data_IF_058381363433
#
_entry.id   IF_058381363433
#
_cell.length_a   1.000
_cell.length_b   1.000
_cell.length_c   1.000
_cell.angle_alpha   90.00
_cell.angle_beta   90.00
_cell.angle_gamma   90.00
#
_symmetry.space_group_name_H-M   'P 1'
#
loop_
_entity.id
_entity.type
_entity.pdbx_description
1 polymer ?
#
# COMPACT_ATOMS: atom_id res chain seq x y z
N UNK A 1 -29.72 36.81 55.14
CA UNK A 1 -28.93 35.62 55.21
C UNK A 1 -27.60 35.98 55.41
N UNK A 2 -27.07 36.05 56.23
CA UNK A 2 -25.90 36.26 56.66
C UNK A 2 -24.82 35.71 56.02
N UNK A 3 -23.96 36.52 55.36
CA UNK A 3 -22.55 36.04 54.45
C UNK A 3 -21.55 34.82 55.01
N UNK A 4 -22.08 34.32 55.78
CA UNK A 4 -21.67 33.10 56.31
C UNK A 4 -22.20 32.05 56.33
N UNK A 5 -23.26 32.46 56.36
CA UNK A 5 -24.87 30.92 55.30
C UNK A 5 -24.56 30.68 53.94
N UNK A 6 -23.88 32.14 53.03
CA UNK A 6 -23.93 31.97 51.71
C UNK A 6 -22.32 31.25 51.55
N UNK A 7 -21.37 31.62 52.17
CA UNK A 7 -20.45 30.59 51.79
C UNK A 7 -20.39 29.42 52.11
N UNK A 8 -21.03 28.74 53.23
CA UNK A 8 -21.53 27.36 54.26
C UNK A 8 -22.45 26.62 52.82
N UNK A 9 -23.11 27.59 51.69
CA UNK A 9 -23.85 26.96 51.16
C UNK A 9 -23.16 26.59 49.49
N UNK A 10 -21.95 27.33 49.45
CA UNK A 10 -21.35 26.97 48.16
C UNK A 10 -20.05 26.15 48.51
N UNK A 11 -19.68 25.86 49.82
CA UNK A 11 -18.75 24.74 50.09
C UNK A 11 -19.22 23.73 50.10
N UNK A 12 -20.87 23.58 50.65
CA UNK A 12 -21.53 22.53 50.54
C UNK A 12 -22.51 22.04 48.65
N UNK A 13 -22.33 23.15 47.91
CA UNK A 13 -22.14 23.14 46.47
C UNK A 13 -21.08 22.61 45.74
N UNK A 14 -19.75 22.72 46.26
CA UNK A 14 -18.65 22.55 45.50
C UNK A 14 -18.43 20.98 46.74
N UNK A 15 -18.48 20.49 47.65
CA UNK A 15 -17.91 19.75 48.05
C UNK A 15 -18.76 18.11 47.49
N UNK A 16 -20.04 18.40 46.99
CA UNK A 16 -21.65 17.65 46.44
C UNK A 16 -21.20 17.59 44.66
N UNK A 17 -20.61 18.98 44.15
CA UNK A 17 -19.87 18.27 42.98
C UNK A 17 -18.47 17.43 42.31
N UNK A 18 -17.82 17.82 43.97
CA UNK A 18 -16.73 16.53 43.97
C UNK A 18 -17.05 15.12 44.16
N UNK A 19 -17.88 15.06 45.09
CA UNK A 19 -18.57 13.45 44.70
C UNK A 19 -19.22 12.86 43.63
N UNK A 20 -19.48 13.69 43.11
CA UNK A 20 -20.49 13.95 41.56
C UNK A 20 -19.93 13.77 40.27
N UNK A 21 -18.19 13.88 40.72
CA UNK A 21 -17.42 13.68 39.82
C UNK A 21 -16.04 12.68 40.73
N UNK A 22 -16.58 12.13 41.46
CA UNK A 22 -15.56 10.69 41.97
C UNK A 22 -14.78 10.50 40.61
N UNK A 23 -13.72 10.73 40.68
CA UNK A 23 -12.88 10.10 39.26
C UNK A 23 -12.96 8.53 39.42
N UNK A 24 -13.93 7.83 38.92
CA UNK A 24 -13.37 6.22 38.73
C UNK A 24 -11.94 6.39 37.99
N UNK A 25 -10.93 6.19 39.32
CA UNK A 25 -10.34 5.58 38.36
C UNK A 25 -9.95 4.81 37.65
N UNK A 26 -10.39 5.08 36.83
CA UNK A 26 -10.80 3.52 35.70
C UNK A 26 -9.16 2.80 35.63
N UNK A 27 -8.67 2.42 36.38
CA UNK A 27 -7.71 0.84 35.86
C UNK A 27 -7.69 0.59 35.09
N UNK A 28 -6.71 0.88 33.85
CA UNK A 28 -6.31 0.39 32.73
C UNK A 28 -7.02 -0.95 32.35
N UNK A 29 -8.25 -1.05 31.67
CA UNK A 29 -8.69 -2.39 31.63
C UNK A 29 -8.00 -3.09 31.75
N UNK A 30 -7.78 -4.54 32.37
CA UNK A 30 -6.69 -5.51 32.23
C UNK A 30 -6.31 -6.29 30.99
N UNK A 31 -5.11 -5.66 30.51
CA UNK A 31 -5.26 -6.51 29.19
C UNK A 31 -5.03 -7.83 29.27
N UNK A 32 -5.90 -9.01 29.85
CA UNK A 32 -6.50 -9.93 30.46
C UNK A 32 -7.36 -10.30 29.35
N UNK A 33 -7.34 -10.15 28.34
CA UNK A 33 -8.11 -11.34 27.27
C UNK A 33 -7.72 -11.50 25.82
N UNK A 34 -6.03 -10.92 25.68
CA UNK A 34 -5.36 -11.41 24.12
C UNK A 34 -4.15 -12.09 23.88
N UNK A 35 -3.99 -12.80 25.20
CA UNK A 35 -2.79 -13.77 25.64
C UNK A 35 -2.76 -15.50 24.99
N UNK A 36 -4.17 -15.82 24.74
CA UNK A 36 -4.89 -17.01 24.94
C UNK A 36 -5.17 -17.47 23.22
N UNK A 37 -5.37 -16.64 22.25
CA UNK A 37 -5.34 -16.58 20.68
C UNK A 37 -4.16 -17.10 20.40
N UNK A 38 -4.08 -18.58 19.46
CA UNK A 38 -3.03 -18.50 19.06
C UNK A 38 -3.24 -18.33 17.65
N UNK A 39 -1.80 -17.53 17.28
CA UNK A 39 -1.90 -16.43 15.86
C UNK A 39 -0.74 -16.79 14.95
N UNK A 40 -0.15 -18.21 15.00
CA UNK A 40 0.58 -18.98 14.25
C UNK A 40 -0.03 -20.16 14.22
N UNK A 41 0.19 -20.67 12.58
CA UNK A 41 -0.07 -21.83 12.03
C UNK A 41 1.05 -22.00 10.86
N UNK A 42 1.59 -23.43 10.28
CA UNK A 42 2.36 -23.73 9.52
C UNK A 42 3.57 -22.39 8.57
N UNK A 43 3.94 -21.64 9.96
CA UNK A 43 4.84 -20.45 9.28
C UNK A 43 4.34 -19.42 9.13
N UNK A 44 2.84 -19.67 9.11
CA UNK A 44 1.84 -17.97 8.67
C UNK A 44 1.46 -17.15 10.22
N UNK A 45 1.59 -15.82 9.51
CA UNK A 45 0.54 -15.07 10.56
C UNK A 45 -0.51 -14.91 10.38
N UNK A 46 -1.57 -15.00 11.37
CA UNK A 46 -2.97 -15.27 11.29
C UNK A 46 -3.28 -13.74 12.22
N UNK A 47 -3.80 -13.00 11.20
CA UNK A 47 -4.27 -11.34 12.08
C UNK A 47 -5.85 -11.42 12.12
N UNK A 48 -6.12 -10.73 13.46
CA UNK A 48 -7.20 -10.66 13.61
C UNK A 48 -7.99 -9.74 11.87
N UNK A 49 -9.62 -10.27 11.57
CA UNK A 49 -10.46 -10.66 11.96
C UNK A 49 -9.87 -12.18 12.12
N UNK A 50 -9.17 -13.08 11.23
CA UNK A 50 -8.77 -14.25 11.32
C UNK A 50 -8.94 -14.58 12.52
N UNK A 51 -8.41 -15.98 13.30
CA UNK A 51 -8.14 -16.62 14.20
C UNK A 51 -7.97 -17.70 14.54
N UNK A 52 -7.48 -18.45 15.57
CA UNK A 52 -7.31 -20.09 15.84
C UNK A 52 -7.88 -20.20 17.10
N UNK A 53 -8.63 -21.23 17.76
CA UNK A 53 -9.33 -21.52 19.34
C UNK A 53 -10.32 -20.83 19.31
N UNK A 54 -11.08 -20.24 20.50
CA UNK A 54 -12.41 -20.01 20.73
C UNK A 54 -13.35 -19.06 19.84
N UNK A 55 -14.29 -18.78 20.13
CA UNK A 55 -15.04 -17.99 19.13
C UNK A 55 -14.46 -16.44 19.53
N UNK A 56 -13.82 -16.21 20.56
CA UNK A 56 -13.78 -14.44 20.78
C UNK A 56 -11.79 -14.63 20.24
N UNK A 57 -11.57 -15.45 19.06
CA UNK A 57 -10.06 -15.24 18.56
C UNK A 57 -10.45 -14.77 17.31
N UNK A 58 -11.64 -15.03 16.78
CA UNK A 58 -11.96 -14.55 15.29
C UNK A 58 -13.20 -13.74 15.33
N UNK A 59 -13.53 -12.78 14.19
CA UNK A 59 -15.04 -12.23 14.10
C UNK A 59 -15.68 -13.08 13.99
N UNK A 60 -15.65 -14.14 13.00
CA UNK A 60 -17.07 -14.43 13.63
C UNK A 60 -16.66 -16.12 12.69
N UNK A 61 -17.48 -17.45 12.11
CA UNK A 61 -17.04 -18.54 11.81
C UNK A 61 -16.96 -18.26 10.14
N UNK A 62 -16.78 -17.45 9.41
CA UNK A 62 -16.10 -17.34 8.24
C UNK A 62 -14.58 -17.35 8.30
N UNK A 63 -14.18 -16.34 9.52
CA UNK A 63 -12.78 -16.17 9.82
C UNK A 63 -12.34 -17.06 10.62
N UNK A 64 -12.43 -18.39 10.93
CA UNK A 64 -12.03 -19.59 11.92
C UNK A 64 -10.87 -19.83 11.05
N UNK A 65 -9.49 -20.27 11.38
CA UNK A 65 -8.69 -20.30 10.69
C UNK A 65 -8.50 -22.27 11.97
N UNK A 66 -8.73 -22.97 11.45
CA UNK A 66 -8.08 -24.58 11.89
C UNK A 66 -6.72 -24.96 11.54
N UNK A 67 -5.92 -25.27 12.23
CA UNK A 67 -4.71 -25.59 12.69
C UNK A 67 -4.73 -27.15 12.22
N UNK A 68 -4.59 -27.79 11.25
CA UNK A 68 -4.61 -29.64 11.67
C UNK A 68 -3.15 -30.03 11.07
N UNK A 69 -2.63 -31.19 11.71
CA UNK A 69 -1.42 -31.66 11.59
C UNK A 69 -1.41 -32.75 10.04
N UNK A 70 -0.82 -32.21 9.22
CA UNK A 70 -1.15 -33.37 7.86
C UNK A 70 -0.30 -34.33 8.15
N UNK A 71 -1.43 -35.47 8.10
CA UNK A 71 -0.89 -36.87 8.22
C UNK A 71 0.74 -36.92 7.44
N UNK A 72 2.07 -36.89 7.70
CA UNK A 72 3.09 -37.61 7.45
C UNK A 72 4.24 -36.53 7.28
N UNK A 73 3.65 -35.22 7.91
CA UNK A 73 4.46 -33.93 8.44
C UNK A 73 4.82 -33.54 9.78
N UNK A 74 5.88 -33.29 10.22
CA UNK A 74 5.72 -32.10 11.58
C UNK A 74 5.12 -30.89 11.02
N UNK A 75 4.46 -30.38 10.48
CA UNK A 75 4.32 -29.33 9.97
C UNK A 75 2.09 -29.06 10.19
N UNK A 76 1.62 -28.21 10.79
CA UNK A 76 0.41 -27.78 10.72
C UNK A 76 0.08 -26.99 9.93
N UNK A 77 -1.05 -26.93 9.49
CA UNK A 77 -1.59 -27.05 7.97
C UNK A 77 -2.30 -25.96 8.23
N UNK A 78 -3.08 -24.86 8.09
CA UNK A 78 -4.10 -23.98 8.57
C UNK A 78 -4.99 -24.27 7.69
N UNK A 79 -6.18 -24.16 7.65
CA UNK A 79 -7.19 -24.01 6.73
C UNK A 79 -8.58 -23.35 6.95
N UNK A 80 -8.80 -22.44 6.25
CA UNK A 80 -10.40 -21.78 6.17
C UNK A 80 -11.43 -23.01 6.27
N UNK A 81 -12.32 -23.05 7.63
CA UNK A 81 -12.80 -23.69 8.70
C UNK A 81 -13.81 -24.02 7.63
N UNK A 82 -14.72 -22.81 7.09
CA UNK A 82 -15.84 -22.69 6.50
C UNK A 82 -15.76 -23.48 4.71
N UNK A 83 -14.67 -23.31 4.26
CA UNK A 83 -14.27 -23.55 2.54
C UNK A 83 -13.36 -24.77 3.21
N UNK A 84 -13.31 -24.84 3.71
CA UNK A 84 -12.29 -26.66 3.66
C UNK A 84 -10.98 -26.43 2.78
N UNK A 85 -10.00 -24.99 2.85
CA UNK A 85 -8.84 -24.96 2.10
C UNK A 85 -8.32 -24.54 2.44
N UNK A 86 -6.68 -24.98 2.74
CA UNK A 86 -5.62 -24.50 3.32
C UNK A 86 -5.22 -23.22 2.97
N UNK A 87 -4.61 -22.63 3.36
CA UNK A 87 -4.15 -21.30 3.70
C UNK A 87 -2.99 -20.90 3.73
N UNK A 88 -2.60 -20.27 2.25
CA UNK A 88 -1.16 -20.11 2.24
C UNK A 88 -0.54 -18.83 3.30
N UNK A 89 -0.98 -17.53 2.45
CA UNK A 89 -1.04 -16.23 2.97
C UNK A 89 -2.17 -15.58 3.43
N UNK A 90 -2.48 -15.03 4.53
CA UNK A 90 -3.58 -13.75 4.95
C UNK A 90 -2.90 -12.60 5.14
N UNK A 91 -3.24 -11.43 4.00
CA UNK A 91 -2.89 -10.38 4.03
C UNK A 91 -4.06 -8.93 4.94
N UNK A 92 -3.57 -8.19 5.58
CA UNK A 92 -5.01 -7.30 6.16
C UNK A 92 -4.61 -6.08 4.65
N UNK A 93 -5.76 -5.39 4.52
CA UNK A 93 -5.60 -4.25 3.62
C UNK A 93 -4.76 -3.12 3.95
N UNK A 94 -4.39 -2.36 2.90
CA UNK A 94 -3.18 -1.45 2.61
C UNK A 94 -3.66 -0.44 1.65
N UNK A 95 -3.53 -0.53 0.31
CA UNK A 95 -3.46 0.44 -1.04
C UNK A 95 -4.45 -0.43 -1.28
N UNK A 96 -5.08 -1.14 -1.26
CA UNK A 96 -6.26 -2.27 -2.27
C UNK A 96 -7.51 -1.61 -1.14
N UNK A 97 -8.71 -1.76 -1.31
CA UNK A 97 -9.72 -1.70 -0.81
C UNK A 97 -10.25 -2.81 -0.29
N UNK A 98 -9.83 -3.72 0.30
CA UNK A 98 -9.94 -5.09 0.94
C UNK A 98 -8.61 -5.63 1.24
N UNK A 99 -8.93 -7.10 2.27
CA UNK A 99 -7.82 -7.67 2.27
C UNK A 99 -7.89 -9.10 1.47
N UNK A 100 -6.41 -9.86 1.81
CA UNK A 100 -6.21 -10.88 0.91
C UNK A 100 -6.14 -11.87 1.45
N UNK A 101 -6.62 -13.68 0.75
CA UNK A 101 -6.43 -14.63 1.23
C UNK A 101 -5.80 -15.23 0.07
N UNK A 102 -4.65 -15.92 0.40
CA UNK A 102 -3.84 -16.91 -0.26
C UNK A 102 -4.56 -18.71 0.01
N UNK A 103 -4.88 -19.46 -0.81
CA UNK A 103 -5.51 -20.35 -0.48
C UNK A 103 -4.79 -21.73 -1.73
N UNK A 104 -5.29 -22.59 -1.17
CA UNK A 104 -5.01 -23.90 -2.40
C UNK A 104 -5.92 -24.39 -2.71
N UNK A 105 -5.97 -24.44 -4.03
CA UNK A 105 -7.27 -24.92 -4.68
C UNK A 105 -6.85 -25.80 -5.59
N UNK A 106 -7.39 -27.39 -5.44
CA UNK A 106 -6.55 -28.48 -6.31
C UNK A 106 -7.24 -28.07 -7.63
N UNK A 107 -5.90 -28.89 -8.94
CA UNK A 107 -5.93 -29.41 -10.00
C UNK A 107 -6.71 -29.99 -10.60
N UNK A 108 -7.76 -29.60 -11.69
CA UNK A 108 -8.63 -30.59 -12.40
C UNK A 108 -7.60 -31.06 -13.24
N UNK A 109 -7.64 -32.57 -13.62
CA UNK A 109 -6.79 -33.42 -14.58
C UNK A 109 -7.36 -34.35 -14.82
N UNK A 110 -6.94 -34.13 -16.02
CA UNK A 110 -7.86 -35.28 -17.32
C UNK A 110 -6.72 -36.32 -17.95
N UNK A 111 -6.70 -37.59 -17.96
CA UNK A 111 -5.37 -38.23 -18.80
C UNK A 111 -4.38 -38.63 -18.30
N UNK A 112 -4.04 -37.99 -17.09
CA UNK A 112 -2.50 -37.76 -16.62
C UNK A 112 -2.28 -39.09 -15.52
N UNK A 113 -3.16 -40.05 -15.07
CA UNK A 113 -2.86 -41.08 -14.50
C UNK A 113 -2.65 -42.26 -15.07
N UNK A 114 -1.61 -43.29 -15.17
CA UNK A 114 -1.58 -44.46 -15.92
C UNK A 114 -2.23 -45.68 -15.58
N UNK A 115 -2.90 -45.47 -14.46
CA UNK A 115 -4.30 -46.57 -14.52
C UNK A 115 -5.61 -46.09 -14.68
N UNK A 116 -6.14 -46.71 -16.02
CA UNK A 116 -6.98 -46.02 -17.09
C UNK A 116 -8.24 -47.08 -16.42
N UNK A 117 -8.77 -46.56 -14.70
CA UNK A 117 -9.80 -47.42 -14.48
C UNK A 117 -10.19 -46.82 -13.42
N UNK A 118 -9.70 -45.55 -12.51
CA UNK A 118 -10.76 -44.51 -12.05
C UNK A 118 -11.47 -43.52 -13.42
N UNK A 119 -12.99 -43.24 -13.16
CA UNK A 119 -14.15 -42.72 -13.41
C UNK A 119 -13.04 -41.03 -13.26
N UNK A 120 -13.38 -40.24 -14.48
CA UNK A 120 -14.02 -38.67 -13.91
C UNK A 120 -13.32 -38.27 -12.40
N UNK A 121 -12.10 -38.20 -12.11
CA UNK A 121 -12.64 -37.82 -10.75
C UNK A 121 -12.70 -36.40 -10.73
N UNK A 122 -14.28 -36.06 -11.13
CA UNK A 122 -14.18 -34.80 -10.43
C UNK A 122 -14.64 -34.77 -9.05
N UNK A 123 -13.73 -34.66 -8.04
CA UNK A 123 -13.55 -35.57 -6.99
C UNK A 123 -13.67 -34.06 -5.83
N UNK A 124 -13.69 -32.76 -6.40
CA UNK A 124 -13.80 -32.02 -4.91
C UNK A 124 -14.96 -30.77 -5.66
N UNK A 125 -16.02 -30.00 -4.46
CA UNK A 125 -16.97 -29.15 -5.18
C UNK A 125 -16.32 -28.10 -5.80
N UNK A 126 -17.38 -27.43 -6.16
CA UNK A 126 -16.65 -26.05 -7.08
C UNK A 126 -16.45 -24.87 -6.03
N UNK A 127 -15.05 -24.38 -6.20
CA UNK A 127 -15.16 -23.00 -5.19
C UNK A 127 -15.98 -22.08 -5.15
N UNK A 128 -16.81 -22.38 -4.33
CA UNK A 128 -17.66 -22.02 -3.87
C UNK A 128 -17.50 -20.35 -2.50
N UNK A 129 -17.58 -19.30 -3.01
CA UNK A 129 -17.55 -18.33 -1.94
C UNK A 129 -18.76 -17.44 -1.60
N UNK A 130 -19.48 -18.42 -2.60
CA UNK A 130 -20.79 -17.40 -2.62
C UNK A 130 -21.88 -17.59 -0.90
N UNK A 131 -21.93 -18.40 -0.30
CA UNK A 131 -23.04 -19.11 0.59
C UNK A 131 -23.07 -17.73 1.12
N UNK A 132 -24.84 -17.16 1.12
CA UNK A 132 -25.52 -16.09 1.53
C UNK A 132 -24.55 -15.39 2.45
N UNK A 133 -23.84 -14.28 2.89
CA UNK A 133 -23.29 -13.93 3.97
C UNK A 133 -22.20 -14.52 4.13
N UNK A 134 -21.35 -14.60 3.34
CA UNK A 134 -19.82 -14.57 2.78
C UNK A 134 -19.14 -13.28 3.03
N UNK A 135 -17.85 -13.06 3.11
CA UNK A 135 -16.93 -12.24 3.26
C UNK A 135 -16.02 -11.81 2.09
N UNK A 136 -16.12 -13.46 1.42
CA UNK A 136 -15.17 -13.41 0.43
C UNK A 136 -15.76 -13.18 -0.74
N UNK A 137 -14.77 -12.69 -1.99
CA UNK A 137 -14.78 -13.12 -3.09
C UNK A 137 -13.66 -13.69 -4.09
N UNK A 138 -13.50 -13.88 -5.45
CA UNK A 138 -12.94 -13.73 -6.37
C UNK A 138 -12.12 -12.52 -6.86
N UNK A 139 -10.94 -12.64 -6.41
CA UNK A 139 -10.00 -11.65 -7.49
C UNK A 139 -10.08 -11.57 -8.85
N UNK A 140 -9.73 -10.22 -9.63
CA UNK A 140 -9.69 -10.49 -10.95
C UNK A 140 -8.31 -10.53 -11.34
N UNK A 141 -7.44 -10.58 -10.38
CA UNK A 141 -5.90 -11.06 -10.44
C UNK A 141 -5.69 -12.69 -10.96
N UNK A 142 -6.94 -13.41 -10.54
CA UNK A 142 -7.25 -14.67 -11.16
C UNK A 142 -6.91 -15.12 -12.61
N UNK A 143 -6.73 -15.79 -13.14
CA UNK A 143 -6.70 -16.43 -14.01
C UNK A 143 -7.13 -17.86 -14.36
N UNK A 144 -7.85 -18.61 -15.39
CA UNK A 144 -7.79 -20.04 -15.52
C UNK A 144 -7.00 -20.07 -16.59
N UNK A 145 -6.28 -21.11 -16.15
CA UNK A 145 -4.69 -21.60 -17.28
C UNK A 145 -5.42 -23.36 -17.31
N UNK A 146 -5.27 -23.32 -18.95
CA UNK A 146 -5.16 -24.80 -19.24
C UNK A 146 -3.97 -25.00 -19.97
N UNK A 147 -3.75 -26.39 -19.58
CA UNK A 147 -2.44 -26.83 -19.71
C UNK A 147 -2.40 -28.33 -20.19
N UNK A 148 -1.72 -28.35 -22.21
CA UNK A 148 -2.65 -29.72 -22.72
C UNK A 148 -2.45 -29.73 -24.28
N UNK A 149 -2.73 -31.00 -25.07
CA UNK A 149 -3.18 -30.13 -26.21
C UNK A 149 -4.54 -30.86 -26.77
N UNK A 150 -4.83 -29.99 -27.28
CA UNK A 150 -6.42 -30.57 -27.72
C UNK A 150 -7.30 -29.59 -26.36
N UNK A 151 -6.93 -29.22 -25.19
CA UNK A 151 -7.60 -28.93 -24.19
C UNK A 151 -8.38 -27.83 -23.89
N UNK A 152 -9.67 -27.73 -23.76
CA UNK A 152 -10.74 -26.86 -23.35
C UNK A 152 -11.01 -26.99 -22.44
N UNK A 153 -10.94 -25.57 -21.32
CA UNK A 153 -10.90 -24.94 -19.97
C UNK A 153 -12.54 -24.78 -20.05
N UNK A 154 -13.23 -24.83 -18.91
CA UNK A 154 -14.49 -23.90 -19.12
C UNK A 154 -14.70 -23.68 -17.87
N UNK A 155 -15.34 -22.57 -17.06
CA UNK A 155 -15.81 -22.39 -16.16
C UNK A 155 -17.24 -22.64 -15.77
N UNK A 156 -17.63 -22.81 -14.70
CA UNK A 156 -18.80 -23.20 -14.62
C UNK A 156 -19.67 -22.99 -13.16
N UNK A 157 -20.75 -22.63 -13.20
CA UNK A 157 -21.39 -21.92 -11.72
C UNK A 157 -21.27 -20.17 -12.53
N UNK A 158 -21.14 -19.99 -13.33
CA UNK A 158 -21.36 -18.51 -13.70
C UNK A 158 -22.58 -18.26 -14.32
N UNK A 159 -23.40 -17.75 -13.38
CA UNK A 159 -24.84 -17.17 -14.21
C UNK A 159 -24.94 -16.43 -15.71
N UNK A 160 -25.14 -17.01 -16.19
CA UNK A 160 -25.20 -16.38 -17.68
C UNK A 160 -24.27 -16.40 -18.69
N UNK A 161 -23.20 -16.56 -18.57
CA UNK A 161 -21.70 -16.56 -19.04
C UNK A 161 -21.05 -17.20 -19.35
N UNK A 162 -20.57 -18.02 -20.73
CA UNK A 162 -18.97 -19.34 -20.34
C UNK A 162 -18.49 -18.30 -20.70
N UNK A 163 -17.15 -18.59 -19.87
CA UNK A 163 -16.21 -17.88 -19.71
C UNK A 163 -15.34 -19.42 -19.83
N UNK A 164 -14.37 -19.25 -21.05
CA UNK A 164 -12.88 -20.11 -20.99
C UNK A 164 -12.24 -19.81 -21.73
N UNK A 165 -11.05 -20.85 -22.01
CA UNK A 165 -10.34 -21.08 -22.96
C UNK A 165 -9.70 -22.31 -23.87
N UNK A 166 -9.23 -22.10 -24.80
CA UNK A 166 -9.12 -23.43 -25.53
C UNK A 166 -7.18 -23.32 -26.17
N UNK A 167 -6.77 -24.69 -26.26
CA UNK A 167 -5.62 -24.76 -26.31
C UNK A 167 -5.66 -25.88 -27.76
N UNK A 168 -4.36 -25.09 -28.53
CA UNK A 168 -4.59 -26.25 -29.60
C UNK A 168 -3.31 -26.96 -30.07
N UNK A 169 -2.93 -27.95 -31.15
CA UNK A 169 -1.26 -28.45 -31.44
C UNK A 169 -1.41 -28.74 -32.62
N UNK A 170 -1.32 -27.90 -33.40
CA UNK A 170 -1.31 -29.08 -34.75
C UNK A 170 0.42 -29.35 -34.91
N UNK A 171 0.77 -30.52 -35.79
CA UNK A 171 1.75 -30.84 -36.27
C UNK A 171 2.22 -30.32 -37.71
N UNK A 172 2.82 -28.66 -37.46
CA UNK A 172 2.61 -28.27 -38.67
C UNK A 172 4.27 -27.22 -38.57
N UNK A 173 5.29 -28.01 -39.57
CA UNK A 173 6.85 -27.93 -39.81
C UNK A 173 6.93 -26.19 -39.83
N UNK A 174 7.10 -25.54 -38.85
CA UNK A 174 7.74 -24.50 -38.72
C UNK A 174 8.63 -24.24 -38.22
N UNK A 175 9.94 -23.90 -37.83
CA UNK A 175 11.32 -23.26 -37.33
C UNK A 175 10.80 -22.04 -37.46
N UNK A 176 9.90 -21.03 -37.00
CA UNK A 176 10.11 -20.01 -36.15
C UNK A 176 10.12 -19.83 -34.71
N UNK A 177 11.53 -19.20 -33.80
CA UNK A 177 11.21 -19.32 -32.80
C UNK A 177 10.10 -18.59 -32.22
N UNK A 178 8.86 -18.51 -31.68
CA UNK A 178 7.88 -18.63 -31.17
C UNK A 178 8.15 -17.99 -29.64
N UNK A 179 8.86 -17.02 -29.60
CA UNK A 179 9.21 -15.95 -28.89
C UNK A 179 7.61 -15.65 -27.32
N UNK A 180 6.75 -16.75 -27.66
CA UNK A 180 5.62 -15.91 -26.71
C UNK A 180 5.85 -16.47 -25.74
N UNK A 181 6.11 -15.29 -24.67
CA UNK A 181 6.36 -14.84 -23.42
C UNK A 181 4.74 -15.15 -22.81
N UNK A 182 3.89 -15.69 -23.40
CA UNK A 182 2.20 -15.55 -23.03
C UNK A 182 1.45 -17.17 -23.51
N UNK A 183 1.23 -17.59 -22.15
CA UNK A 183 0.47 -18.78 -22.85
C UNK A 183 -0.91 -18.30 -23.53
N UNK A 184 -1.17 -18.41 -24.73
CA UNK A 184 -2.01 -17.76 -26.00
C UNK A 184 -2.85 -18.65 -26.90
N UNK A 185 -2.79 -19.97 -26.51
CA UNK A 185 -3.60 -21.14 -27.32
C UNK A 185 -2.45 -22.31 -27.64
N UNK A 186 -1.26 -22.40 -27.83
CA UNK A 186 -0.66 -23.04 -28.38
C UNK A 186 -0.36 -23.97 -27.11
N UNK A 187 -0.98 -25.16 -26.90
CA UNK A 187 -0.21 -25.98 -25.89
C UNK A 187 -0.63 -25.85 -24.36
N UNK A 188 -1.16 -24.77 -24.48
CA UNK A 188 -1.75 -23.94 -23.27
C UNK A 188 -2.70 -22.68 -23.57
N UNK A 189 -3.42 -22.48 -22.65
CA UNK A 189 -4.46 -20.96 -22.44
C UNK A 189 -4.28 -20.48 -21.49
N UNK A 190 -4.54 -19.05 -21.20
CA UNK A 190 -5.12 -18.66 -20.24
C UNK A 190 -6.30 -18.06 -20.46
N UNK A 191 -7.58 -17.28 -19.71
CA UNK A 191 -7.88 -16.33 -19.62
C UNK A 191 -8.35 -15.73 -18.16
N UNK A 192 -9.17 -14.30 -17.98
CA UNK A 192 -9.20 -13.13 -17.29
C UNK A 192 -10.54 -13.73 -16.88
N UNK A 193 -10.87 -13.74 -15.21
CA UNK A 193 -11.86 -13.79 -14.89
C UNK A 193 -12.33 -12.00 -14.79
N UNK A 194 -13.89 -12.29 -15.46
CA UNK A 194 -14.42 -11.04 -15.75
C UNK A 194 -14.49 -10.48 -14.15
N UNK A 195 -14.14 -9.21 -14.09
CA UNK A 195 -14.63 -8.06 -12.98
C UNK A 195 -16.35 -8.07 -13.15
N UNK A 196 -16.77 -8.33 -11.69
CA UNK A 196 -18.00 -8.08 -11.49
C UNK A 196 -18.83 -9.16 -11.23
N UNK A 197 -18.15 -10.74 -11.11
CA UNK A 197 -18.72 -11.65 -10.94
C UNK A 197 -18.44 -13.19 -11.54
N UNK A 198 -17.45 -13.75 -10.60
CA UNK A 198 -17.52 -15.51 -10.98
C UNK A 198 -18.04 -15.23 -8.67
N UNK A 199 -19.11 -15.90 -8.43
CA UNK A 199 -18.80 -16.15 -6.83
C UNK A 199 -18.78 -17.97 -6.46
N UNK A 200 -19.07 -18.33 -7.50
CA UNK A 200 -18.62 -19.91 -7.90
C UNK A 200 -18.10 -20.10 -9.06
N UNK A 201 -16.86 -21.00 -8.81
CA UNK A 201 -16.31 -21.39 -10.35
C UNK A 201 -15.65 -22.96 -9.80
N UNK A 202 -16.68 -23.89 -11.04
CA UNK A 202 -15.86 -24.64 -10.96
C UNK A 202 -15.22 -24.82 -12.38
N UNK A 203 -14.34 -25.69 -12.36
CA UNK A 203 -13.38 -25.99 -13.58
C UNK A 203 -13.28 -27.22 -14.12
N UNK A 204 -14.04 -26.86 -15.17
CA UNK A 204 -14.34 -28.32 -16.30
C UNK A 204 -13.52 -28.27 -17.26
N UNK A 205 -13.00 -29.76 -17.76
CA UNK A 205 -11.87 -29.66 -19.41
C UNK A 205 -12.67 -31.11 -19.71
N UNK A 206 -12.95 -30.01 -21.33
CA UNK A 206 -13.19 -30.91 -22.70
C UNK A 206 -12.15 -30.83 -23.48
N UNK A 207 -11.90 -32.16 -23.68
CA UNK A 207 -10.92 -32.98 -24.49
C UNK A 207 -11.34 -33.07 -26.05
N UNK A 208 -10.45 -31.96 -27.31
CA UNK A 208 -10.78 -32.36 -28.33
C UNK A 208 -9.96 -33.59 -29.27
N UNK A 209 -10.67 -34.84 -30.14
CA UNK A 209 -10.04 -35.75 -30.78
C UNK A 209 -8.95 -34.66 -31.65
N UNK A 210 -7.47 -34.68 -31.76
CA UNK A 210 -6.49 -33.99 -32.58
C UNK A 210 -5.53 -34.80 -32.60
N UNK A 211 -5.03 -35.20 -33.80
CA UNK A 211 -3.94 -36.25 -34.22
C UNK A 211 -2.98 -35.82 -33.51
N UNK A 212 -2.24 -36.59 -32.50
CA UNK A 212 -1.15 -36.22 -31.41
C UNK A 212 -1.59 -35.49 -30.22
N UNK A 213 -2.86 -35.95 -30.13
CA UNK A 213 -3.31 -34.96 -28.62
C UNK A 213 -3.56 -36.39 -27.29
N UNK A 214 -2.95 -37.48 -27.57
CA UNK A 214 -2.84 -38.23 -26.30
C UNK A 214 -2.10 -37.55 -25.32
N UNK A 215 -2.31 -37.43 -24.01
CA UNK A 215 -1.21 -36.95 -22.77
C UNK A 215 -2.03 -36.49 -21.86
N UNK A 216 -1.32 -36.25 -20.92
CA UNK A 216 -2.13 -35.78 -19.26
C UNK A 216 -2.65 -34.23 -19.60
N UNK A 217 -3.63 -33.62 -19.14
CA UNK A 217 -4.12 -32.37 -19.40
C UNK A 217 -4.38 -31.96 -18.24
N UNK A 218 -4.40 -30.84 -17.67
CA UNK A 218 -4.61 -30.18 -16.36
C UNK A 218 -5.78 -28.61 -16.49
N UNK A 219 -6.42 -28.39 -15.67
CA UNK A 219 -7.02 -27.28 -15.83
C UNK A 219 -6.93 -26.39 -14.24
N UNK A 220 -6.82 -25.37 -13.95
CA UNK A 220 -7.05 -24.44 -12.65
C UNK A 220 -7.32 -23.19 -12.67
N UNK A 221 -7.22 -22.65 -11.50
CA UNK A 221 -7.12 -21.25 -11.46
C UNK A 221 -6.02 -20.50 -10.61
N UNK A 222 -5.62 -19.82 -11.04
CA UNK A 222 -4.50 -19.38 -10.07
C UNK A 222 -4.27 -17.71 -10.42
N UNK A 223 -3.54 -17.07 -9.58
CA UNK A 223 -2.83 -15.41 -9.28
C UNK A 223 -1.79 -15.06 -10.07
N UNK A 224 -1.05 -16.41 -10.09
CA UNK A 224 0.18 -16.66 -11.03
C UNK A 224 0.12 -15.97 -12.50
N UNK A 225 1.01 -15.19 -13.16
CA UNK A 225 0.89 -15.68 -14.60
C UNK A 225 1.95 -16.22 -15.34
N UNK A 226 1.50 -17.14 -16.19
CA UNK A 226 2.22 -18.34 -16.59
C UNK A 226 2.57 -17.69 -18.36
N UNK A 227 3.51 -18.10 -18.85
CA UNK A 227 4.26 -18.08 -19.80
C UNK A 227 4.85 -19.42 -20.40
N UNK A 228 5.27 -19.83 -21.83
CA UNK A 228 5.56 -21.11 -22.15
C UNK A 228 6.40 -21.26 -21.77
N UNK A 229 7.57 -20.27 -21.22
CA UNK A 229 8.79 -20.63 -20.65
C UNK A 229 8.90 -21.26 -19.38
N UNK A 230 7.54 -21.08 -18.52
CA UNK A 230 7.00 -21.41 -16.70
C UNK A 230 6.22 -22.35 -16.76
N UNK A 231 5.65 -22.52 -18.17
CA UNK A 231 4.63 -23.63 -17.89
C UNK A 231 5.49 -25.21 -18.19
N UNK A 232 5.17 -25.71 -17.22
CA UNK A 232 6.21 -27.22 -16.91
C UNK A 232 5.16 -27.71 -17.73
N UNK A 233 5.75 -29.57 -17.95
CA UNK A 233 4.10 -30.33 -18.34
C UNK A 233 3.46 -30.83 -17.46
N UNK A 234 2.17 -30.86 -18.53
CA UNK A 234 1.09 -30.78 -17.31
C UNK A 234 1.31 -31.73 -16.22
N UNK A 235 2.01 -32.90 -15.98
CA UNK A 235 2.32 -34.18 -15.50
C UNK A 235 2.94 -33.58 -14.09
N UNK A 236 3.92 -32.09 -14.17
CA UNK A 236 4.11 -31.61 -12.63
C UNK A 236 2.94 -30.97 -11.97
N UNK A 237 1.89 -30.20 -12.58
CA UNK A 237 0.92 -29.73 -12.22
C UNK A 237 0.11 -30.63 -11.57
N UNK A 238 -0.10 -31.61 -12.55
CA UNK A 238 -1.41 -32.95 -11.77
C UNK A 238 -0.27 -33.39 -9.76
N UNK A 239 1.45 -33.96 -10.76
CA UNK A 239 2.03 -34.17 -8.92
C UNK A 239 1.85 -33.40 -8.09
N UNK A 240 1.73 -31.86 -8.93
CA UNK A 240 1.81 -30.73 -7.14
C UNK A 240 0.34 -30.82 -6.35
N UNK A 241 -0.31 -31.01 -7.07
CA UNK A 241 -1.91 -31.44 -7.06
C UNK A 241 -2.74 -30.34 -6.52
N UNK A 242 -2.33 -29.22 -6.66
CA UNK A 242 -3.03 -27.73 -6.32
C UNK A 242 -2.30 -26.67 -6.75
N UNK A 243 -3.18 -25.78 -7.15
CA UNK A 243 -2.71 -24.55 -7.46
C UNK A 243 -3.37 -23.30 -6.51
N UNK A 244 -2.53 -22.19 -6.36
CA UNK A 244 -2.50 -20.89 -5.46
C UNK A 244 -3.78 -19.89 -5.87
N UNK A 245 -4.78 -19.77 -5.69
CA UNK A 245 -5.66 -18.79 -5.97
C UNK A 245 -5.61 -17.70 -4.65
N UNK A 246 -6.08 -16.38 -5.18
CA UNK A 246 -6.25 -15.25 -4.32
C UNK A 246 -7.82 -14.80 -4.05
N UNK A 247 -8.28 -14.86 -2.94
CA UNK A 247 -9.50 -14.39 -3.10
C UNK A 247 -9.55 -13.06 -2.11
N UNK A 248 -10.02 -12.10 -2.12
CA UNK A 248 -10.59 -11.09 -2.01
C UNK A 248 -11.68 -11.17 -0.22
N UNK A 249 -10.93 -10.32 0.74
CA UNK A 249 -12.12 -10.53 1.59
C UNK A 249 -12.43 -8.64 2.26
N UNK A 250 -13.83 -8.60 2.77
CA UNK A 250 -14.46 -7.82 3.66
C UNK A 250 -14.51 -7.96 5.37
N UNK A 251 -14.63 -6.95 5.79
CA UNK A 251 -14.59 -7.29 7.52
C UNK A 251 -16.42 -6.66 7.69
N UNK A 252 -16.91 -7.54 8.05
CA UNK A 252 -18.67 -7.79 8.63
C UNK A 252 -18.45 -6.80 9.70
N UNK A 253 -19.17 -6.19 9.06
CA UNK A 253 -20.03 -4.78 10.16
C UNK A 253 -21.18 -4.89 10.86
N UNK A 254 -21.50 -6.52 10.52
CA UNK A 254 -23.11 -6.97 10.70
C UNK A 254 -23.03 -7.49 12.14
N UNK A 255 -22.41 -7.71 12.62
CA UNK A 255 -21.66 -7.73 14.12
C UNK A 255 -21.64 -6.86 14.99
N UNK A 256 -22.00 -6.95 15.91
CA UNK A 256 -22.92 -5.93 17.27
C UNK A 256 -21.58 -5.11 18.03
N UNK A 257 -20.67 -6.64 18.00
CA UNK A 257 -19.42 -6.25 19.49
C UNK A 257 -18.23 -4.98 18.89
N UNK A 258 -18.72 -4.80 17.42
CA UNK A 258 -17.68 -4.00 16.29
C UNK A 258 -18.65 -2.87 15.89
N UNK A 259 -19.18 -2.80 16.02
CA UNK A 259 -19.99 -1.79 15.60
C UNK A 259 -19.64 -0.03 16.01
N UNK A 260 -19.05 0.10 17.12
CA UNK A 260 -18.06 1.29 17.60
C UNK A 260 -16.85 1.33 16.31
N UNK A 261 -16.54 2.58 16.58
CA UNK A 261 -15.45 3.34 15.76
C UNK A 261 -14.30 2.82 16.59
N UNK A 262 -13.09 1.96 15.58
CA UNK A 262 -12.01 1.23 16.18
C UNK A 262 -11.42 2.79 16.86
N UNK A 263 -11.58 3.98 16.33
CA UNK A 263 -10.63 5.32 16.56
C UNK A 263 -9.97 5.41 14.97
N UNK A 264 -10.55 4.76 13.88
CA UNK A 264 -10.02 4.97 12.26
C UNK A 264 -11.17 5.80 11.66
N UNK A 265 -10.76 7.00 11.08
CA UNK A 265 -10.94 7.97 10.17
C UNK A 265 -11.93 7.15 9.35
N UNK A 266 -13.40 7.97 9.09
CA UNK A 266 -13.93 7.63 7.67
C UNK A 266 -14.11 8.27 6.66
N UNK A 267 -13.41 7.43 5.67
CA UNK A 267 -12.95 8.09 4.44
C UNK A 267 -14.52 8.51 3.32
N UNK A 268 -15.44 7.38 3.65
CA UNK A 268 -16.18 7.65 2.83
C UNK A 268 -17.36 8.98 2.95
N UNK A 269 -17.22 9.07 4.29
CA UNK A 269 -17.55 10.83 4.67
C UNK A 269 -16.67 11.90 4.55
N UNK A 270 -15.60 11.98 4.68
CA UNK A 270 -14.87 13.05 4.48
C UNK A 270 -14.67 13.59 3.21
N UNK A 271 -15.01 14.94 3.01
CA UNK A 271 -14.46 15.69 2.18
C UNK A 271 -13.47 16.13 1.90
N UNK A 272 -12.42 15.24 1.83
CA UNK A 272 -10.73 15.48 1.07
C UNK A 272 -9.93 15.82 2.25
N UNK A 273 -10.35 15.91 3.37
CA UNK A 273 -9.37 16.63 4.70
C UNK A 273 -9.14 15.37 5.45
N UNK A 274 -8.12 14.75 4.54
CA UNK A 274 -7.13 13.49 5.14
C UNK A 274 -5.86 14.46 5.59
N UNK A 275 -5.67 13.96 7.11
CA UNK A 275 -4.68 14.45 6.98
C UNK A 275 -3.29 13.69 7.01
N UNK A 276 -2.11 13.86 6.80
CA UNK A 276 -1.00 12.58 6.54
C UNK A 276 -0.31 11.98 7.97
N UNK A 277 -1.44 12.65 9.05
CA UNK A 277 -0.97 12.27 10.14
C UNK A 277 -1.85 11.12 10.80
N UNK A 278 -2.67 10.68 9.98
CA UNK A 278 -3.99 9.91 10.69
C UNK A 278 -3.69 8.43 10.48
N UNK A 279 -3.31 7.92 11.94
CA UNK A 279 -2.62 6.45 11.88
C UNK A 279 -3.83 5.08 11.25
N UNK A 280 -5.26 5.49 11.13
CA UNK A 280 -5.90 4.80 10.90
C UNK A 280 -7.01 5.30 10.15
N UNK A 281 -7.10 4.86 8.66
CA UNK A 281 -8.09 5.26 7.45
C UNK A 281 -9.14 3.71 7.53
N UNK A 282 -10.38 4.43 7.24
CA UNK A 282 -11.59 3.29 7.04
C UNK A 282 -12.68 3.68 5.38
N UNK A 283 -12.74 2.98 5.04
CA UNK A 283 -13.60 2.98 4.23
C UNK A 283 -14.87 1.52 4.22
N UNK A 284 -16.16 2.48 4.11
CA UNK A 284 -17.41 1.94 3.93
C UNK A 284 -18.03 1.79 3.08
N UNK A 285 -18.70 0.40 2.97
CA UNK A 285 -19.18 0.11 1.68
C UNK A 285 -20.48 -1.28 2.05
N UNK A 286 -21.16 -1.77 1.14
CA UNK A 286 -21.81 -2.85 1.07
C UNK A 286 -21.71 -3.42 -0.32
N UNK A 287 -21.88 -5.28 -0.21
CA UNK A 287 -21.74 -6.17 -1.14
C UNK A 287 -22.30 -7.28 -0.63
N UNK A 288 -22.75 -7.91 -2.11
CA UNK A 288 -23.82 -9.15 -1.90
C UNK A 288 -24.40 -9.25 -0.68
N UNK A 289 -24.86 -8.16 -0.37
CA UNK A 289 -25.59 -8.18 1.52
C UNK A 289 -24.89 -7.88 2.45
N UNK A 290 -23.68 -7.77 2.57
CA UNK A 290 -23.20 -7.45 4.19
C UNK A 290 -22.38 -5.93 3.88
N UNK A 291 -22.44 -5.35 5.23
CA UNK A 291 -22.47 -4.30 5.38
C UNK A 291 -21.05 -4.60 5.61
N UNK A 292 -19.66 -4.04 5.19
CA UNK A 292 -18.43 -4.15 5.36
C UNK A 292 -17.58 -2.46 5.87
N UNK A 293 -16.30 -2.71 6.37
CA UNK A 293 -15.57 -1.57 6.58
C UNK A 293 -14.33 -2.38 6.26
N UNK A 294 -13.45 -1.49 5.40
CA UNK A 294 -12.21 -1.92 4.95
C UNK A 294 -11.72 -0.83 5.73
N UNK A 295 -10.16 -1.22 6.78
CA UNK A 295 -9.56 -0.07 7.25
C UNK A 295 -8.10 -0.61 6.94
N UNK A 296 -7.39 0.04 6.98
CA UNK A 296 -5.48 0.54 6.52
C UNK A 296 -5.20 1.12 7.54
N UNK A 297 -3.83 1.02 8.25
CA UNK A 297 -3.18 2.21 8.59
C UNK A 297 -2.77 3.06 7.57
N UNK A 298 -2.59 4.12 7.81
CA UNK A 298 -2.20 5.19 7.25
C UNK A 298 -0.54 5.68 6.54
N UNK A 299 -0.48 6.33 5.83
CA UNK A 299 1.15 6.41 5.51
C UNK A 299 2.32 6.67 7.25
N UNK A 300 3.01 5.96 7.27
CA UNK A 300 4.07 5.58 7.98
C UNK A 300 3.55 4.99 9.48
N UNK A 301 2.32 3.97 9.20
CA UNK A 301 2.03 2.90 10.07
C UNK A 301 2.05 1.95 9.78
N UNK A 302 1.96 0.83 10.37
CA UNK A 302 1.55 -0.68 10.62
C UNK A 302 1.28 -1.10 11.21
N UNK A 303 0.45 -2.54 11.46
CA UNK A 303 -0.02 -2.98 12.42
C UNK A 303 -1.09 -3.77 11.96
N UNK A 304 -2.30 -3.77 12.79
CA UNK A 304 -3.49 -4.18 12.62
C UNK A 304 -4.70 -3.21 12.56
N UNK A 305 -5.17 -2.53 12.22
CA UNK A 305 -6.32 -1.83 11.89
C UNK A 305 -7.58 -1.60 12.57
N UNK A 306 -7.54 -3.69 12.43
CA UNK A 306 -9.17 -3.78 13.09
C UNK A 306 -8.70 -4.10 14.61
N UNK A 307 -7.98 -3.50 15.25
CA UNK A 307 -7.80 -3.89 16.96
C UNK A 307 -7.37 -2.28 17.51
N UNK A 308 -7.97 -1.91 18.40
CA UNK A 308 -7.96 -0.32 19.23
C UNK A 308 -6.65 -0.44 19.08
N UNK A 309 -6.45 0.96 18.20
CA UNK A 309 -4.98 1.07 18.63
C UNK A 309 -3.61 0.45 17.73
N UNK A 310 -4.19 -0.73 16.79
CA UNK A 310 -3.40 -1.31 16.56
C UNK A 310 -2.82 -1.34 15.31
N UNK A 311 -2.81 0.25 15.17
CA UNK A 311 -1.70 1.01 14.02
C UNK A 311 -0.93 1.86 14.30
N UNK A 312 0.36 1.09 14.52
CA UNK A 312 1.58 1.53 15.27
C UNK A 312 2.14 2.31 14.28
N UNK A 313 3.01 3.73 14.79
CA UNK A 313 3.92 4.05 14.36
C UNK A 313 5.24 3.16 13.70
N UNK A 314 5.98 3.73 12.24
CA UNK A 314 7.25 2.74 11.96
C UNK A 314 7.99 3.60 12.58
N UNK A 315 8.77 2.93 13.12
CA UNK A 315 10.53 3.79 13.45
C UNK A 315 11.49 3.19 12.24
N UNK A 316 11.29 4.18 11.48
CA UNK A 316 12.15 4.55 9.84
C UNK A 316 13.72 4.22 10.36
N UNK A 317 13.95 5.20 11.29
CA UNK A 317 15.28 5.25 12.02
C UNK A 317 16.13 3.86 12.53
N UNK A 318 15.13 2.63 12.73
CA UNK A 318 15.71 1.49 12.74
C UNK A 318 16.47 0.81 12.08
N UNK A 319 15.86 1.50 10.39
CA UNK A 319 16.81 0.77 9.21
C UNK A 319 18.21 1.38 8.67
N UNK A 320 19.10 0.46 8.77
CA UNK A 320 20.28 0.84 8.41
C UNK A 320 20.74 1.80 7.95
N UNK A 321 21.16 3.47 7.60
CA UNK A 321 22.04 4.03 7.06
C UNK A 321 20.65 4.82 6.34
N UNK A 322 19.44 4.73 7.19
CA UNK A 322 18.47 5.60 6.86
C UNK A 322 18.28 7.45 6.02
N UNK A 323 19.57 8.11 7.30
CA UNK A 323 19.63 9.27 7.15
C UNK A 323 20.96 9.55 6.79
N UNK A 324 21.91 8.67 5.99
CA UNK A 324 22.95 8.86 5.41
C UNK A 324 24.46 9.11 6.82
N UNK A 325 24.89 10.17 6.42
CA UNK A 325 25.70 10.49 7.41
C UNK A 325 25.44 11.31 8.69
N UNK A 326 23.86 11.69 8.35
CA UNK A 326 23.09 12.42 9.32
C UNK A 326 22.70 11.79 10.65
N UNK A 327 21.72 12.39 11.87
CA UNK A 327 21.10 11.85 12.64
C UNK A 327 19.60 11.39 12.48
N UNK A 328 19.02 10.40 12.37
CA UNK A 328 17.80 9.90 12.14
C UNK A 328 17.16 10.30 13.68
N UNK A 329 16.05 11.25 13.51
CA UNK A 329 15.09 11.57 14.52
C UNK A 329 13.34 11.20 13.84
N UNK A 330 13.25 9.80 14.56
CA UNK A 330 11.57 9.20 14.48
C UNK A 330 10.52 10.17 14.67
N UNK A 331 9.77 10.78 13.91
CA UNK A 331 8.68 11.32 14.17
C UNK A 331 7.40 10.06 13.86
N UNK A 332 6.16 10.85 14.32
CA UNK A 332 5.22 10.10 14.14
C UNK A 332 4.93 10.63 12.82
N UNK A 333 4.65 9.12 12.37
CA UNK A 333 4.07 9.13 10.82
C UNK A 333 5.46 9.14 10.10
N UNK A 334 6.72 9.19 9.97
CA UNK A 334 7.79 9.15 9.56
C UNK A 334 8.59 9.59 10.58
N UNK A 335 9.68 10.38 9.33
CA UNK A 335 11.21 10.44 10.03
C UNK A 335 11.76 12.38 9.58
N UNK A 336 12.97 12.80 10.56
CA UNK A 336 13.92 13.65 9.80
C UNK A 336 15.19 13.12 10.17
N UNK A 337 15.70 13.62 9.35
CA UNK A 337 17.21 13.89 8.94
C UNK A 337 17.87 14.79 9.62
N UNK A 338 18.53 14.76 10.73
CA UNK A 338 19.03 16.09 11.06
C UNK A 338 20.90 16.23 10.84
N UNK A 339 21.24 17.56 10.46
CA UNK A 339 22.58 16.94 9.51
C UNK A 339 23.31 17.31 11.03
N UNK A 340 24.39 16.15 10.96
CA UNK A 340 25.52 15.99 12.01
C UNK A 340 26.33 17.47 11.92
N UNK A 341 26.11 17.81 12.88
CA UNK A 341 26.74 19.31 12.97
C UNK A 341 28.07 19.21 12.57
N UNK A 342 28.89 19.81 11.65
CA UNK A 342 30.36 19.95 11.65
C UNK A 342 30.84 20.41 12.02
N UNK A 343 32.20 19.64 13.00
CA UNK A 343 33.00 20.43 13.57
C UNK A 343 34.17 21.48 12.66
N UNK A 344 33.95 21.99 12.08
CA UNK A 344 34.11 23.41 11.52
C UNK A 344 33.05 23.76 10.22
N UNK A 345 32.59 24.84 11.04
CA UNK A 345 32.65 26.66 10.55
C UNK A 345 31.89 27.20 11.84
N UNK A 346 33.05 27.67 12.37
CA UNK A 346 33.22 29.31 12.81
C UNK A 346 32.53 30.00 11.45
N UNK A 347 31.82 30.79 10.90
CA UNK A 347 31.44 31.06 9.70
C UNK A 347 32.57 31.96 9.60
N UNK A 348 33.36 31.66 7.87
CA UNK A 348 34.41 32.59 7.41
C UNK A 348 34.31 33.85 7.69
N UNK A 349 34.25 34.96 8.93
CA UNK A 349 34.77 36.12 8.69
C UNK A 349 34.98 36.28 7.33
N UNK A 350 34.44 36.89 6.40
CA UNK A 350 35.07 37.14 5.13
C UNK A 350 36.45 37.66 5.18
N UNK A 351 37.26 37.18 4.81
CA UNK A 351 38.69 37.40 4.50
C UNK A 351 38.67 37.59 2.87
N UNK A 352 38.97 38.53 2.64
CA UNK A 352 39.03 39.27 1.03
C UNK A 352 39.53 38.35 0.19
N UNK A 353 40.18 37.18 0.28
CA UNK A 353 40.42 36.23 0.08
C UNK A 353 39.52 34.67 -0.42
N UNK A 354 38.80 34.75 0.32
CA UNK A 354 37.49 33.78 0.34
C UNK A 354 36.19 34.30 -0.49
N UNK A 355 36.31 35.10 -0.82
CA UNK A 355 34.86 35.95 -1.23
C UNK A 355 34.45 35.26 -2.40
N UNK A 356 35.87 35.35 -3.42
CA UNK A 356 35.77 34.69 -4.85
C UNK A 356 35.48 33.39 -4.60
N UNK A 357 35.69 32.20 -3.62
CA UNK A 357 35.61 30.93 -3.72
C UNK A 357 33.56 30.55 -3.31
N UNK A 358 32.91 31.74 -2.66
CA UNK A 358 31.96 31.62 -2.34
C UNK A 358 31.05 32.42 -3.63
N UNK A 359 31.30 33.38 -4.15
CA UNK A 359 31.02 34.01 -4.94
C UNK A 359 30.10 32.79 -6.46
N UNK A 360 29.28 32.18 -7.09
CA UNK A 360 28.33 32.31 -7.79
C UNK A 360 29.51 32.02 -9.14
N UNK A 361 29.62 31.14 -10.10
CA UNK A 361 30.53 31.26 -11.03
C UNK A 361 29.79 32.11 -12.23
N UNK A 362 28.83 32.29 -12.21
CA UNK A 362 27.95 33.04 -13.64
C UNK A 362 28.65 34.83 -12.78
N UNK A 363 28.79 34.57 -11.66
CA UNK A 363 28.64 36.50 -11.16
C UNK A 363 30.08 36.26 -11.52
N UNK A 364 31.26 35.73 -10.75
CA UNK A 364 32.40 35.57 -11.23
C UNK A 364 33.05 36.00 -12.60
N UNK A 365 32.64 35.79 -13.85
CA UNK A 365 32.83 36.00 -14.73
C UNK A 365 31.64 37.47 -15.28
N UNK A 366 31.42 38.46 -14.64
CA UNK A 366 30.93 39.30 -14.90
C UNK A 366 32.11 40.81 -14.55
N UNK A 367 31.49 41.92 -15.40
CA UNK A 367 32.62 43.18 -15.79
C UNK A 367 32.01 43.91 -14.02
N UNK A 368 31.57 43.52 -13.11
CA UNK A 368 31.10 44.14 -12.20
C UNK A 368 31.71 43.59 -10.69
N UNK A 369 33.02 42.54 -10.76
CA UNK A 369 33.60 42.20 -9.66
C UNK A 369 34.08 43.08 -8.54
N UNK A 370 34.23 44.07 -8.92
CA UNK A 370 34.65 45.07 -8.47
C UNK A 370 33.71 45.80 -7.41
N UNK A 371 32.28 45.66 -7.89
CA UNK A 371 30.99 45.71 -7.05
C UNK A 371 30.96 45.48 -6.11
N UNK A 372 30.92 43.92 -6.44
CA UNK A 372 30.63 42.70 -5.78
C UNK A 372 31.74 43.21 -4.52
N UNK A 373 33.22 42.64 -4.58
CA UNK A 373 34.52 43.06 -3.83
C UNK A 373 34.32 44.01 -2.63
N UNK A 374 33.55 45.31 -3.75
CA UNK A 374 33.16 46.60 -2.51
C UNK A 374 32.12 46.00 -1.66
N UNK A 375 30.89 45.70 -1.95
CA UNK A 375 29.89 45.45 -1.44
C UNK A 375 30.59 44.19 -0.08
N UNK A 376 31.22 43.07 -0.41
CA UNK A 376 31.65 42.44 0.12
C UNK A 376 32.58 42.77 1.51
N UNK A 377 33.52 43.83 0.86
CA UNK A 377 34.54 44.31 1.89
C UNK A 377 33.42 45.08 3.06
N UNK A 378 32.00 45.94 2.47
CA UNK A 378 31.24 46.56 3.08
C UNK A 378 30.83 45.69 4.22
N UNK A 379 29.77 44.38 3.96
CA UNK A 379 29.36 43.54 4.90
C UNK A 379 30.18 42.75 5.49
N UNK A 380 31.52 42.81 5.36
CA UNK A 380 32.59 42.57 6.42
C UNK A 380 32.63 43.56 8.06
N UNK A 381 33.06 44.92 7.53
CA UNK A 381 32.93 45.90 8.49
C UNK A 381 31.45 45.81 9.70
N UNK A 382 30.30 46.03 8.42
CA UNK A 382 28.93 45.23 9.30
C UNK A 382 29.29 44.23 10.52
N UNK A 383 30.19 43.21 9.89
CA UNK A 383 30.00 42.03 10.42
C UNK A 383 31.08 42.01 11.67
N UNK A 384 31.83 43.57 11.66
CA UNK A 384 32.84 43.52 13.36
C UNK A 384 32.36 43.44 14.49
N UNK A 385 32.95 42.74 15.00
CA UNK A 385 32.57 42.18 16.79
C UNK A 385 33.59 43.46 17.65
N UNK A 386 34.19 44.23 17.25
CA UNK A 386 34.43 45.74 17.65
C UNK A 386 33.65 46.92 17.37
N UNK A 387 32.32 46.94 17.92
CA UNK A 387 31.68 47.99 17.74
C UNK A 387 32.26 48.94 17.50
N UNK A 388 32.77 49.66 17.53
CA UNK A 388 33.74 50.78 17.22
C UNK A 388 33.86 50.94 15.73
N UNK A 389 34.35 49.56 15.10
CA UNK A 389 34.60 49.32 13.95
C UNK A 389 33.29 48.90 12.89
N UNK A 390 32.81 48.70 13.89
CA UNK A 390 30.65 49.01 12.82
C UNK A 390 30.43 49.90 12.56
N UNK A 391 30.33 49.76 11.49
CA UNK A 391 29.26 50.95 10.66
C UNK A 391 27.85 51.17 11.36
N UNK A 392 27.74 52.37 11.19
CA UNK A 392 25.69 52.64 11.61
C UNK A 392 25.44 52.47 10.04
N UNK A 393 23.89 52.25 10.50
CA UNK A 393 23.17 52.52 9.09
C UNK A 393 23.27 53.23 7.85
N UNK A 394 23.92 54.06 8.72
CA UNK A 394 23.44 55.78 7.60
C UNK A 394 24.78 55.91 6.75
N UNK A 395 25.89 55.58 7.21
CA UNK A 395 27.04 54.96 7.18
C UNK A 395 26.84 53.72 5.64
N UNK A 396 26.49 53.01 6.21
CA UNK A 396 26.22 51.74 5.14
C UNK A 396 25.33 52.09 4.02
N UNK A 397 24.43 53.34 4.04
CA UNK A 397 23.71 53.73 3.20
C UNK A 397 24.40 54.27 2.63
N UNK A 398 25.17 55.62 2.72
CA UNK A 398 25.75 55.95 2.24
C UNK A 398 26.95 55.15 1.01
N UNK A 399 27.35 54.05 1.60
CA UNK A 399 28.38 53.48 0.87
C UNK A 399 27.51 52.48 0.07
N UNK A 400 26.50 52.25 0.16
CA UNK A 400 25.81 51.44 -0.79
C UNK A 400 25.47 52.14 -1.93
N UNK A 401 25.28 53.40 -1.68
CA UNK A 401 24.82 54.43 -2.73
C UNK A 401 25.97 54.93 -3.29
N UNK A 402 27.23 55.28 -3.11
CA UNK A 402 28.45 55.59 -3.52
C UNK A 402 28.79 54.24 -4.27
N UNK A 403 29.05 52.75 -4.02
CA UNK A 403 29.09 51.47 -4.93
C UNK A 403 28.18 51.44 -6.19
N UNK A 404 26.74 51.89 -5.73
CA UNK A 404 25.61 51.74 -6.81
C UNK A 404 26.28 53.43 -7.89
N UNK A 405 26.64 54.18 -7.36
CA UNK A 405 26.65 55.76 -8.19
C UNK A 405 28.16 55.07 -9.63
N UNK A 406 29.03 54.32 -8.79
CA UNK A 406 30.27 53.70 -9.10
C UNK A 406 29.53 52.90 -10.83
N UNK A 407 28.28 53.09 -10.80
CA UNK A 407 27.62 52.11 -12.29
C UNK A 407 27.38 52.64 -13.24
N UNK A 408 27.02 54.05 -12.82
CA UNK A 408 26.30 54.79 -13.42
C UNK A 408 27.03 55.73 -14.95
N UNK A 409 28.44 55.95 -14.27
CA UNK A 409 29.47 56.48 -14.43
C UNK A 409 30.23 55.81 -15.88
N UNK A 410 30.25 54.21 -15.58
CA UNK A 410 30.77 53.60 -17.39
C UNK A 410 29.96 53.69 -18.25
N UNK A 411 28.53 53.30 -18.08
CA UNK A 411 27.36 53.20 -18.65
C UNK A 411 27.22 54.36 -19.84
N UNK A 412 28.00 55.29 -19.11
CA UNK A 412 27.42 56.75 -20.45
C UNK A 412 28.26 56.84 -21.90
N UNK A 413 28.82 55.52 -21.81
CA UNK A 413 30.15 55.38 -23.31
C UNK A 413 29.31 54.38 -24.56
N UNK A 414 28.29 53.72 -23.77
CA UNK A 414 27.54 52.73 -24.56
C UNK A 414 26.13 52.20 -24.86
N UNK A 415 25.78 52.32 -26.40
CA UNK A 415 24.24 52.62 -26.43
C UNK A 415 23.31 54.15 -26.52
N UNK A 416 23.61 54.95 -27.55
CA UNK A 416 22.83 55.41 -28.48
C UNK A 416 22.13 54.35 -29.63
N UNK A 417 21.32 54.80 -29.95
CA UNK A 417 20.08 54.35 -31.11
C UNK A 417 20.16 52.96 -31.39
N UNK A 418 18.16 52.74 -30.97
CA UNK A 418 17.63 52.00 -31.58
C UNK A 418 16.98 50.53 -31.36
N UNK A 419 15.29 51.13 -31.28
CA UNK A 419 14.07 50.29 -31.34
C UNK A 419 13.35 49.07 -31.51
N UNK A 420 12.14 49.52 -30.71
CA UNK A 420 11.44 48.84 -31.19
C UNK A 420 10.19 47.86 -31.02
N UNK A 421 9.55 47.66 -29.82
CA UNK A 421 8.33 47.20 -29.84
C UNK A 421 7.38 45.93 -30.23
N UNK A 422 6.72 45.41 -29.14
CA UNK A 422 5.56 44.52 -29.33
C UNK A 422 4.82 44.53 -28.13
N UNK A 423 3.65 44.89 -28.22
CA UNK A 423 2.80 44.93 -28.05
C UNK A 423 1.16 43.64 -28.14
N UNK A 424 0.67 42.57 -28.12
CA UNK A 424 -0.53 42.11 -28.01
C UNK A 424 -1.66 42.30 -28.72
N UNK A 425 -2.48 41.50 -29.33
CA UNK A 425 -3.74 40.51 -28.74
C UNK A 425 -4.28 39.94 -29.92
N UNK A 426 -4.86 38.60 -28.90
CA UNK A 426 -6.25 38.36 -29.14
C UNK A 426 -6.99 37.61 -28.35
N UNK A 427 -8.12 37.55 -28.31
CA UNK A 427 -8.94 36.27 -27.37
C UNK A 427 -10.81 37.16 -28.06
N UNK A 428 -10.95 35.68 -29.17
CA UNK A 428 -11.92 35.93 -29.06
C UNK A 428 -12.86 34.38 -29.57
N UNK A 429 -13.79 33.52 -29.54
CA UNK A 429 -14.39 32.36 -29.93
C UNK A 429 -15.53 32.83 -30.99
N UNK A 430 -15.83 32.16 -31.86
CA UNK A 430 -17.05 31.74 -32.23
C UNK A 430 -16.74 30.59 -33.90
N UNK A 431 -17.61 29.35 -33.12
CA UNK A 431 -18.78 28.80 -33.98
C UNK A 431 -18.22 28.45 -35.38
N UNK A 432 -18.94 27.25 -35.53
CA UNK A 432 -19.65 26.64 -37.25
C UNK A 432 -18.79 26.56 -38.20
N UNK A 433 -18.40 24.84 -38.34
CA UNK A 433 -19.08 24.06 -39.01
C UNK A 433 -18.74 22.55 -38.84
#
# INVERSE_FOLDING_TARGET
MDTQTYNFLCIIASVLTLLMYGSSAATPPNNTSSTSCNRTCGGISIPFPFGIGGKDCYLNGWYEIVCNSTSGSDRNAPFLSRLNMEVVNISLPDRLPYGLVQIKVPVTSLDCSRDSSQELQKTLPDLNVTSKGSPYFLTDENRLVAVGCGTKALMTDIESEILGCESICEESKSSEEVTNSICDGYKCCQARIPVERPQAIGVDIESKNVTGGEGCKVAFLTSKRYSPSNVTEPEQFHADGYAVVEIGWYFDTSDSRFRNPLGCINLTRSNGSYFAEDNCLCRYGYFSGINYRNCYCGNGHTGNPYIRGGCVDIDECKVPHKCGEGTCENLVGGYRCVPKPTKHSKLPVLAESRVLDIIDIRIKNDDKLEQVMAVAKLARRCLSRKGKKRPNMREVSIELERIRLSLEDLDIYIENEDDEDQSTYDNQQKDNF
#
